data_IF_678333693298
#
_entry.id   IF_678333693298
#
_cell.length_a   1.000
_cell.length_b   1.000
_cell.length_c   1.000
_cell.angle_alpha   90.00
_cell.angle_beta   90.00
_cell.angle_gamma   90.00
#
_symmetry.space_group_name_H-M   'P 1'
#
loop_
_entity.id
_entity.type
_entity.pdbx_description
1 polymer ?
#
# COMPACT_ATOMS: atom_id res chain seq x y z
N UNK A 1 -21.51 -19.69 30.77
CA UNK A 1 -21.76 -18.79 30.42
C UNK A 1 -20.85 -17.21 29.76
N UNK A 2 -20.44 -16.79 30.72
CA UNK A 2 -19.44 -15.73 30.55
C UNK A 2 -18.06 -15.97 29.57
N UNK A 3 -17.70 -17.40 29.33
CA UNK A 3 -16.90 -17.71 28.74
C UNK A 3 -17.19 -18.15 26.97
N UNK A 4 -18.17 -18.00 26.39
CA UNK A 4 -18.62 -18.46 25.23
C UNK A 4 -19.01 -16.79 24.71
N UNK A 5 -19.32 -15.54 26.07
CA UNK A 5 -20.27 -14.28 25.51
C UNK A 5 -18.88 -13.38 25.04
N UNK A 6 -17.38 -13.70 26.17
CA UNK A 6 -16.01 -13.53 25.95
C UNK A 6 -15.27 -13.61 24.13
N UNK A 7 -15.57 -15.05 24.00
CA UNK A 7 -15.15 -15.15 22.54
C UNK A 7 -15.39 -14.92 21.99
N UNK A 8 -17.27 -14.46 21.95
CA UNK A 8 -17.72 -13.89 20.68
C UNK A 8 -17.58 -12.61 20.20
N UNK A 9 -17.70 -11.78 21.50
CA UNK A 9 -17.01 -10.92 21.56
C UNK A 9 -15.39 -10.12 20.83
N UNK A 10 -14.96 -10.70 21.69
CA UNK A 10 -13.74 -11.02 20.46
C UNK A 10 -13.01 -11.31 19.14
N UNK A 11 -14.46 -12.56 18.39
CA UNK A 11 -14.10 -12.38 17.08
C UNK A 11 -14.62 -11.30 16.31
N UNK A 12 -15.76 -10.81 17.04
CA UNK A 12 -16.23 -9.13 16.67
C UNK A 12 -15.35 -8.07 16.21
N UNK A 13 -14.10 -8.09 17.37
CA UNK A 13 -13.71 -6.60 17.73
C UNK A 13 -12.34 -7.40 16.39
N UNK A 14 -12.34 -8.62 16.59
CA UNK A 14 -10.91 -8.88 15.42
C UNK A 14 -11.57 -8.66 13.98
N UNK A 15 -12.91 -9.04 13.55
CA UNK A 15 -13.60 -8.81 12.21
C UNK A 15 -13.63 -7.24 11.90
N UNK A 16 -14.22 -6.51 12.82
CA UNK A 16 -14.33 -4.94 12.81
C UNK A 16 -13.00 -4.24 12.58
N UNK A 17 -11.88 -4.81 13.21
CA UNK A 17 -10.07 -4.71 13.04
C UNK A 17 -10.00 -4.95 11.27
N UNK A 18 -10.02 -5.64 10.48
CA UNK A 18 -10.21 -6.38 9.98
C UNK A 18 -10.65 -5.61 8.67
N UNK A 19 -12.37 -5.14 9.01
CA UNK A 19 -12.70 -4.15 7.99
C UNK A 19 -12.08 -2.93 8.19
N UNK A 20 -12.03 -2.65 9.61
CA UNK A 20 -11.60 -1.24 9.56
C UNK A 20 -10.09 -0.89 8.77
N UNK A 21 -9.26 -1.94 8.72
CA UNK A 21 -8.06 -1.85 7.71
C UNK A 21 -8.76 -1.46 6.61
N UNK A 22 -9.52 -2.35 6.03
CA UNK A 22 -9.26 -3.01 4.61
C UNK A 22 -10.39 -0.93 4.27
N UNK A 23 -10.81 -0.56 5.06
CA UNK A 23 -11.42 0.65 4.62
C UNK A 23 -10.42 1.45 4.50
N UNK A 24 -9.21 1.98 5.44
CA UNK A 24 -8.28 2.55 5.05
C UNK A 24 -6.89 2.46 4.18
N UNK A 25 -6.87 0.69 3.65
CA UNK A 25 -6.14 0.32 2.98
C UNK A 25 -7.19 0.75 1.60
N UNK A 26 -8.27 0.70 0.74
CA UNK A 26 -9.36 1.04 0.10
C UNK A 26 -8.99 2.46 -0.86
N UNK A 27 -9.60 3.15 0.38
CA UNK A 27 -9.31 4.85 0.33
C UNK A 27 -7.99 5.14 0.00
N UNK A 28 -7.12 4.91 0.92
CA UNK A 28 -5.60 5.11 0.03
C UNK A 28 -4.88 4.93 -1.22
N UNK A 29 -5.50 3.33 -1.73
CA UNK A 29 -5.33 2.73 -3.01
C UNK A 29 -6.41 3.67 -4.22
N UNK A 30 -7.70 4.14 -3.51
CA UNK A 30 -8.49 5.17 -4.85
C UNK A 30 -7.42 6.62 -4.76
N UNK A 31 -6.94 6.87 -3.99
CA UNK A 31 -6.32 8.04 -3.69
C UNK A 31 -5.12 8.06 -4.51
N UNK A 32 -4.19 6.77 -5.05
CA UNK A 32 -3.11 6.74 -5.96
C UNK A 32 -3.39 6.02 -7.12
N UNK A 33 -4.62 6.12 -7.61
CA UNK A 33 -5.32 5.44 -8.62
C UNK A 33 -5.00 6.88 -9.55
N UNK A 34 -5.38 6.55 -11.03
CA UNK A 34 -5.24 8.09 -11.80
C UNK A 34 -6.68 8.51 -11.52
N UNK A 35 -6.77 9.56 -11.27
CA UNK A 35 -8.22 10.08 -10.69
C UNK A 35 -9.16 10.64 -11.85
N UNK A 36 -10.68 10.06 -11.02
CA UNK A 36 -11.73 10.24 -12.25
C UNK A 36 -12.61 11.03 -11.62
N UNK A 37 -14.15 11.19 -12.10
CA UNK A 37 -14.93 11.73 -10.93
C UNK A 37 -15.78 10.94 -10.54
N UNK A 38 -15.65 9.56 -11.00
CA UNK A 38 -16.07 8.39 -10.14
C UNK A 38 -15.35 8.18 -8.93
N UNK A 39 -13.97 8.14 -8.88
CA UNK A 39 -12.72 8.54 -7.28
C UNK A 39 -13.18 8.86 -6.60
N UNK A 40 -13.06 10.49 -6.98
CA UNK A 40 -13.23 11.27 -6.29
C UNK A 40 -14.70 11.69 -5.43
N UNK A 41 -16.03 11.10 -6.42
CA UNK A 41 -17.31 11.26 -5.87
C UNK A 41 -17.02 9.70 -4.68
N UNK A 42 -16.86 9.44 -4.82
CA UNK A 42 -16.67 8.11 -3.80
C UNK A 42 -16.16 8.49 -2.53
N UNK A 43 -14.71 9.32 -2.53
CA UNK A 43 -14.00 9.52 -1.58
C UNK A 43 -14.57 10.86 -1.19
N UNK A 44 -15.31 11.57 -1.29
CA UNK A 44 -16.04 12.42 -0.97
C UNK A 44 -17.31 11.86 -0.68
N UNK A 45 -18.16 10.96 -0.61
CA UNK A 45 -19.29 10.66 -0.13
C UNK A 45 -19.05 10.60 0.92
N UNK A 46 -20.21 10.91 2.06
CA UNK A 46 -20.61 11.45 3.45
C UNK A 46 -20.04 10.09 3.92
N UNK A 47 -20.75 9.50 3.64
CA UNK A 47 -20.94 7.59 4.07
C UNK A 47 -19.21 7.26 4.19
N UNK A 48 -18.59 7.62 3.23
CA UNK A 48 -16.91 6.96 2.50
C UNK A 48 -16.22 7.79 3.68
N UNK A 49 -16.31 9.29 4.08
CA UNK A 49 -15.78 10.22 5.14
C UNK A 49 -15.90 9.63 6.68
N UNK A 50 -17.31 9.28 6.64
CA UNK A 50 -17.68 8.61 8.41
C UNK A 50 -16.95 7.06 8.32
N UNK A 51 -17.16 6.45 7.52
CA UNK A 51 -16.22 5.29 7.66
C UNK A 51 -14.72 5.02 7.96
N UNK A 52 -14.13 6.59 6.95
CA UNK A 52 -12.93 6.47 8.03
C UNK A 52 -12.63 6.57 8.46
N UNK A 53 -13.16 7.85 9.15
CA UNK A 53 -12.88 8.48 10.49
C UNK A 53 -13.46 7.61 11.92
N UNK A 54 -14.53 6.56 11.27
CA UNK A 54 -14.98 5.48 12.52
C UNK A 54 -13.93 4.45 12.02
N UNK A 55 -13.31 3.93 11.28
CA UNK A 55 -12.07 3.12 11.00
C UNK A 55 -10.86 3.70 12.14
N UNK A 56 -10.36 4.44 11.35
CA UNK A 56 -9.23 5.19 12.09
C UNK A 56 -9.34 5.24 13.83
N UNK A 57 -10.39 5.63 14.28
CA UNK A 57 -10.89 5.91 15.63
C UNK A 57 -10.84 4.50 16.37
N UNK A 58 -11.69 3.36 15.47
CA UNK A 58 -11.81 1.99 16.40
C UNK A 58 -10.25 1.67 16.23
N UNK A 59 -9.11 1.79 15.28
CA UNK A 59 -8.17 1.24 15.10
C UNK A 59 -7.59 1.83 16.29
N UNK A 60 -7.38 3.10 16.79
CA UNK A 60 -6.57 3.69 17.51
C UNK A 60 -7.27 3.12 18.99
N UNK A 61 -8.25 3.03 19.42
CA UNK A 61 -9.12 1.97 20.80
C UNK A 61 -8.24 1.33 21.02
N UNK A 62 -8.35 0.37 19.77
CA UNK A 62 -7.82 -1.27 19.51
C UNK A 62 -6.43 -1.23 19.98
N UNK A 63 -5.27 0.32 19.59
CA UNK A 63 -4.16 -0.21 20.24
C UNK A 63 -3.77 0.73 21.71
N UNK A 64 -4.56 0.61 22.01
CA UNK A 64 -4.60 1.59 23.50
C UNK A 64 -4.44 0.33 24.58
N UNK A 65 -4.82 -0.82 24.38
CA UNK A 65 -5.11 -1.71 25.11
C UNK A 65 -3.76 -2.44 25.58
N UNK A 66 -3.08 -2.45 25.55
CA UNK A 66 -1.31 -3.04 25.79
C UNK A 66 -0.60 -2.17 26.42
N UNK A 67 -0.10 -1.94 27.59
CA UNK A 67 0.23 -1.18 28.94
C UNK A 67 2.07 -1.17 28.78
N UNK A 68 2.11 -2.42 28.28
CA UNK A 68 3.78 -2.67 27.88
C UNK A 68 4.42 -2.62 26.92
N UNK A 69 3.57 -1.77 25.43
CA UNK A 69 4.03 -1.16 24.47
C UNK A 69 4.52 0.25 24.64
N UNK A 70 4.05 0.89 25.48
CA UNK A 70 3.99 2.03 25.36
C UNK A 70 6.08 2.41 25.79
N UNK A 71 6.35 1.90 26.42
CA UNK A 71 8.02 2.44 26.78
C UNK A 71 8.99 1.62 25.97
N UNK A 72 8.92 1.18 24.72
CA UNK A 72 9.54 0.76 23.47
C UNK A 72 9.49 1.98 22.35
N UNK A 73 8.48 2.83 22.77
CA UNK A 73 8.41 3.64 21.94
C UNK A 73 9.57 4.99 21.80
N UNK A 74 10.97 5.06 20.54
CA UNK A 74 11.66 6.03 20.39
C UNK A 74 11.15 6.73 19.45
N UNK A 75 11.32 7.98 19.14
CA UNK A 75 10.69 8.88 19.35
C UNK A 75 9.47 9.16 17.58
N UNK A 76 10.40 7.96 17.01
CA UNK A 76 9.95 7.49 15.61
C UNK A 76 8.78 6.43 15.55
N UNK A 77 8.34 5.35 16.73
CA UNK A 77 7.31 4.94 17.21
C UNK A 77 6.10 5.72 17.70
N UNK A 78 5.95 7.05 18.10
CA UNK A 78 4.92 7.47 18.69
C UNK A 78 3.60 6.65 17.94
N UNK A 79 2.45 6.31 18.03
CA UNK A 79 1.79 6.13 18.11
C UNK A 79 1.06 7.06 17.15
N UNK A 80 1.05 6.78 15.21
CA UNK A 80 0.66 8.00 14.84
C UNK A 80 -1.21 8.27 14.81
N UNK A 81 -0.98 9.59 15.08
CA UNK A 81 -2.36 9.69 15.34
C UNK A 81 -3.11 9.58 14.20
N UNK A 82 -4.10 8.31 13.91
CA UNK A 82 -4.82 7.97 12.27
C UNK A 82 -5.99 9.15 12.41
N UNK A 83 -6.70 9.49 13.22
CA UNK A 83 -7.55 10.15 13.30
C UNK A 83 -7.77 11.52 12.89
N UNK A 84 -6.54 11.87 13.54
CA UNK A 84 -6.16 13.40 12.84
C UNK A 84 -5.30 13.29 11.58
N UNK A 85 -4.93 12.41 10.81
CA UNK A 85 -4.57 12.01 9.53
C UNK A 85 -5.54 12.36 8.65
N UNK A 86 -6.80 10.92 8.98
CA UNK A 86 -7.45 11.19 7.94
C UNK A 86 -8.16 12.46 8.01
N UNK A 87 -8.67 13.17 9.14
CA UNK A 87 -9.04 14.52 8.99
C UNK A 87 -8.53 15.34 8.39
N UNK A 88 -7.45 14.70 8.35
CA UNK A 88 -6.35 16.47 8.04
C UNK A 88 -6.26 15.93 6.18
N UNK A 89 -6.57 14.78 5.45
CA UNK A 89 -6.61 14.72 4.33
C UNK A 89 -7.96 14.85 3.92
N UNK A 90 -9.19 14.32 4.84
CA UNK A 90 -10.24 14.84 4.04
C UNK A 90 -10.67 15.98 4.07
N UNK A 91 -10.14 17.14 4.57
CA UNK A 91 -10.27 18.35 4.16
C UNK A 91 -9.92 18.82 3.08
N UNK A 92 -8.74 18.37 2.62
CA UNK A 92 -7.78 19.01 1.44
C UNK A 92 -8.57 18.41 0.01
N UNK A 93 -9.79 17.69 0.26
CA UNK A 93 -10.43 17.29 -1.16
C UNK A 93 -11.39 17.49 -1.51
N UNK A 94 -12.40 17.96 0.08
CA UNK A 94 -14.04 18.44 -0.02
C UNK A 94 -13.92 19.31 -1.23
N UNK A 95 -12.94 20.08 -1.09
CA UNK A 95 -13.64 21.60 -2.51
C UNK A 95 -12.35 21.32 -3.22
N UNK A 96 -12.05 20.27 -3.91
CA UNK A 96 -11.13 20.37 -5.24
C UNK A 96 -11.99 20.08 -6.03
N UNK A 97 -11.93 20.38 -7.82
CA UNK A 97 -12.02 19.85 -8.45
C UNK A 97 -11.35 18.94 -9.24
N UNK A 98 -12.12 17.82 -10.21
CA UNK A 98 -11.22 17.10 -10.97
C UNK A 98 -10.01 17.64 -11.41
N UNK A 99 -9.90 18.62 -12.02
CA UNK A 99 -9.18 18.75 -13.00
C UNK A 99 -7.83 19.68 -11.88
N UNK A 100 -8.05 20.08 -10.73
CA UNK A 100 -7.04 20.43 -9.74
C UNK A 100 -6.56 18.88 -9.45
N UNK A 101 -7.25 18.29 -8.87
CA UNK A 101 -6.24 16.77 -8.51
C UNK A 101 -5.53 16.38 -9.78
N UNK A 102 -5.57 16.21 -10.78
CA UNK A 102 -5.32 15.53 -12.40
C UNK A 102 -4.38 16.73 -12.31
N UNK A 103 -4.08 17.83 -12.29
CA UNK A 103 -2.79 18.56 -12.61
C UNK A 103 -1.68 18.42 -11.79
N UNK A 104 -2.16 18.15 -10.29
CA UNK A 104 -1.05 17.73 -9.40
C UNK A 104 -0.88 16.08 -9.43
N UNK A 105 -1.78 15.19 -9.66
CA UNK A 105 -1.25 14.03 -10.00
C UNK A 105 -0.20 14.29 -11.50
N UNK A 106 -0.28 14.63 -12.61
CA UNK A 106 0.42 14.88 -13.37
C UNK A 106 1.95 15.70 -12.70
N UNK A 107 1.74 16.41 -11.83
CA UNK A 107 3.12 17.31 -11.57
C UNK A 107 3.96 16.10 -10.82
N UNK A 108 2.87 15.04 -10.35
CA UNK A 108 4.41 14.73 -8.82
C UNK A 108 4.65 13.20 -10.09
N UNK A 109 3.88 12.97 -10.26
CA UNK A 109 3.79 11.26 -10.85
C UNK A 109 4.10 11.50 -12.70
N UNK A 110 3.75 12.38 -13.15
CA UNK A 110 4.16 12.44 -14.64
C UNK A 110 3.43 11.72 -15.40
N UNK A 111 4.16 11.14 -16.66
CA UNK A 111 3.71 10.72 -17.86
C UNK A 111 4.48 9.82 -17.92
N UNK A 112 5.62 9.37 -16.84
CA UNK A 112 6.84 8.51 -16.83
C UNK A 112 6.71 7.89 -15.81
N UNK A 113 7.39 6.59 -15.84
CA UNK A 113 7.19 5.67 -14.12
C UNK A 113 8.67 6.43 -13.56
N UNK A 114 8.96 7.53 -13.51
CA UNK A 114 9.97 8.42 -13.03
C UNK A 114 9.72 9.74 -12.78
N UNK A 115 8.54 10.07 -12.81
CA UNK A 115 7.66 11.43 -12.35
C UNK A 115 9.04 12.06 -11.08
N UNK A 116 8.14 12.63 -10.41
CA UNK A 116 8.65 13.95 -9.35
C UNK A 116 8.87 12.78 -8.01
N UNK A 117 7.98 11.98 -7.86
CA UNK A 117 7.42 10.97 -6.73
C UNK A 117 6.91 9.73 -8.06
N UNK A 118 8.08 8.40 -7.63
CA UNK A 118 7.76 7.07 -8.45
C UNK A 118 6.57 6.15 -7.79
N UNK A 119 5.47 5.84 -7.79
CA UNK A 119 4.68 5.23 -7.48
C UNK A 119 5.15 3.46 -7.30
N UNK A 120 6.04 3.09 -8.20
CA UNK A 120 6.20 1.94 -7.73
C UNK A 120 7.30 1.31 -6.94
N UNK A 121 7.64 -0.42 -6.59
CA UNK A 121 8.36 -0.63 -5.43
C UNK A 121 9.49 -0.82 -6.15
N UNK A 122 9.72 -1.43 -7.48
CA UNK A 122 10.72 -2.20 -8.32
C UNK A 122 11.68 -0.83 -9.19
N UNK A 123 11.43 0.54 -8.59
CA UNK A 123 12.34 1.87 -8.95
C UNK A 123 13.15 2.23 -7.31
N UNK A 124 12.61 1.65 -6.00
CA UNK A 124 13.28 2.16 -4.99
C UNK A 124 14.40 1.11 -4.95
N UNK A 125 15.51 1.39 -4.23
CA UNK A 125 16.56 0.84 -3.60
C UNK A 125 17.66 0.90 -4.83
N UNK A 126 19.27 -0.18 -4.12
CA UNK A 126 20.07 0.02 -4.83
C UNK A 126 20.45 -1.42 -6.03
N UNK A 127 19.92 -2.22 -5.92
CA UNK A 127 19.39 -3.40 -6.63
C UNK A 127 19.29 -3.68 -8.33
N UNK A 128 20.39 -4.60 -8.94
CA UNK A 128 20.47 -4.52 -9.92
C UNK A 128 19.50 -4.93 -10.73
N UNK A 129 19.42 -4.25 -11.99
CA UNK A 129 18.44 -4.40 -13.42
C UNK A 129 17.47 -5.96 -13.10
N UNK A 130 18.33 -6.76 -13.06
CA UNK A 130 18.10 -8.42 -13.14
C UNK A 130 17.20 -8.48 -11.90
N UNK A 131 17.34 -7.83 -10.51
CA UNK A 131 15.91 -8.13 -9.42
C UNK A 131 14.87 -7.72 -9.95
N UNK A 132 14.64 -7.06 -10.26
CA UNK A 132 13.62 -6.00 -11.14
C UNK A 132 12.19 -7.06 -11.48
N UNK A 133 12.70 -7.99 -12.84
CA UNK A 133 11.63 -8.85 -13.13
C UNK A 133 11.01 -9.82 -12.25
N UNK A 134 12.54 -10.20 -11.49
CA UNK A 134 12.14 -10.64 -10.09
C UNK A 134 10.96 -10.73 -9.16
N UNK A 135 11.06 -9.12 -8.76
CA UNK A 135 10.67 -8.83 -7.91
C UNK A 135 8.93 -8.67 -8.01
N UNK A 136 8.70 -8.16 -9.33
CA UNK A 136 7.79 -7.90 -9.76
C UNK A 136 6.84 -9.85 -10.37
N UNK A 137 7.41 -10.32 -10.67
CA UNK A 137 7.39 -11.56 -10.93
C UNK A 137 6.78 -12.23 -9.48
N UNK A 138 7.25 -11.67 -8.16
CA UNK A 138 7.31 -12.45 -6.68
C UNK A 138 5.85 -11.56 -6.69
N UNK A 139 5.33 -9.96 -6.86
CA UNK A 139 4.49 -9.92 -6.13
C UNK A 139 2.87 -10.24 -7.12
N UNK A 140 3.29 -10.45 -8.69
CA UNK A 140 2.23 -11.04 -9.58
C UNK A 140 1.73 -12.40 -8.79
N UNK A 141 3.36 -13.17 -8.20
CA UNK A 141 2.88 -14.59 -7.56
C UNK A 141 1.79 -14.51 -6.13
N UNK A 142 2.06 -13.30 -5.56
CA UNK A 142 1.10 -13.31 -4.61
C UNK A 142 -0.23 -12.83 -5.12
N UNK A 143 -0.39 -12.20 -6.16
CA UNK A 143 -1.75 -12.27 -6.55
C UNK A 143 -2.72 -12.80 -6.95
N UNK A 144 -1.51 -13.95 -7.88
CA UNK A 144 -2.04 -15.39 -8.47
C UNK A 144 -2.46 -16.29 -7.13
N UNK A 145 -1.58 -16.40 -5.94
CA UNK A 145 -2.14 -17.21 -4.86
C UNK A 145 -3.27 -17.06 -4.52
N UNK A 146 -4.11 -15.76 -4.82
CA UNK A 146 -5.35 -15.29 -4.30
C UNK A 146 -6.30 -15.71 -5.56
N UNK A 147 -6.12 -15.57 -6.68
CA UNK A 147 -6.81 -16.18 -7.61
C UNK A 147 -7.16 -14.64 -8.03
N UNK A 148 -6.19 -13.74 -7.77
CA UNK A 148 -6.39 -12.06 -8.61
C UNK A 148 -5.35 -11.64 -9.80
N UNK A 149 -5.89 -11.25 -10.49
CA UNK A 149 -4.93 -10.98 -11.53
C UNK A 149 -5.08 -9.28 -11.91
N UNK A 150 -4.09 -8.34 -12.11
CA UNK A 150 -4.08 -6.76 -12.93
C UNK A 150 -5.02 -6.68 -13.91
N UNK A 151 -5.73 -5.30 -13.38
CA UNK A 151 -6.81 -5.73 -15.21
C UNK A 151 -5.66 -5.03 -16.08
N UNK A 152 -6.48 -5.36 -17.38
CA UNK A 152 -5.24 -5.42 -18.65
C UNK A 152 -6.22 -3.95 -19.02
N UNK A 153 -6.93 -3.17 -18.74
CA UNK A 153 -7.71 -1.95 -18.78
C UNK A 153 -6.72 -0.83 -18.64
N UNK A 154 -6.52 -0.83 -17.30
CA UNK A 154 -5.98 -0.25 -16.51
C UNK A 154 -4.32 0.65 -16.24
N UNK A 155 -3.37 -0.64 -17.24
CA UNK A 155 -2.49 -0.54 -17.47
C UNK A 155 -1.50 -0.32 -16.73
N UNK A 156 -1.62 -0.27 -15.51
CA UNK A 156 -0.87 -0.16 -14.08
C UNK A 156 0.15 -1.76 -14.06
N UNK A 157 1.33 -1.36 -13.34
CA UNK A 157 2.16 -2.14 -13.35
C UNK A 157 1.65 -3.11 -11.67
N UNK A 158 1.78 -4.44 -11.61
CA UNK A 158 1.62 -4.56 -10.69
C UNK A 158 2.44 -4.46 -9.13
N UNK A 159 3.10 -3.66 -9.30
CA UNK A 159 4.31 -2.85 -8.15
C UNK A 159 3.66 -1.60 -7.96
N UNK A 160 2.62 -0.87 -8.21
CA UNK A 160 2.61 0.63 -8.36
C UNK A 160 1.82 0.35 -6.88
N UNK A 161 2.22 1.05 -5.98
CA UNK A 161 1.96 1.32 -4.47
C UNK A 161 -0.30 1.45 -4.45
N UNK A 162 -0.82 2.04 -5.06
CA UNK A 162 -1.94 1.73 -4.98
C UNK A 162 -2.69 0.37 -5.61
N UNK A 163 -1.90 -0.92 -6.50
CA UNK A 163 -2.09 -2.29 -6.32
C UNK A 163 -1.68 -2.92 -5.36
N UNK A 164 -0.51 -2.34 -4.68
CA UNK A 164 -0.11 -3.01 -3.53
C UNK A 164 -1.09 -3.12 -2.44
N UNK A 165 -1.39 -1.63 -2.39
CA UNK A 165 -3.05 -1.33 -1.11
C UNK A 165 -3.78 -2.11 -1.22
N UNK A 166 -4.31 -2.00 -2.61
CA UNK A 166 -5.41 -3.05 -2.68
C UNK A 166 -5.63 -4.20 -2.57
N UNK A 167 -4.63 -4.98 -3.00
CA UNK A 167 -3.87 -6.49 -2.16
C UNK A 167 -4.50 -6.67 -0.93
N UNK A 168 -3.56 -5.42 0.10
CA UNK A 168 -4.18 -5.52 1.07
C UNK A 168 -4.90 -5.52 1.83
N UNK A 169 -6.06 -4.85 1.21
CA UNK A 169 -7.41 -4.56 1.08
C UNK A 169 -7.90 -5.49 1.23
N UNK A 170 -8.06 -6.23 0.15
CA UNK A 170 -8.85 -7.63 -0.39
C UNK A 170 -8.38 -8.66 0.81
N UNK A 171 -6.85 -8.79 1.19
CA UNK A 171 -6.44 -9.44 2.11
C UNK A 171 -7.22 -9.06 3.59
N UNK A 172 -7.67 -8.21 4.10
CA UNK A 172 -8.00 -7.98 5.15
C UNK A 172 -10.17 -8.30 4.90
N UNK A 173 -10.46 -8.21 4.19
CA UNK A 173 -11.22 -8.46 3.44
C UNK A 173 -11.91 -9.97 4.08
N UNK A 174 -11.14 -10.53 2.93
CA UNK A 174 -10.56 -12.03 3.24
C UNK A 174 -10.75 -12.75 4.91
N UNK A 175 -9.85 -11.78 5.41
CA UNK A 175 -9.37 -11.84 6.68
C UNK A 175 -10.64 -11.74 7.59
N UNK A 176 -11.62 -10.73 7.63
CA UNK A 176 -12.88 -10.46 7.98
C UNK A 176 -14.02 -11.88 8.08
N UNK A 177 -14.11 -12.58 6.55
CA UNK A 177 -15.00 -13.02 6.31
C UNK A 177 -14.30 -14.74 6.73
N UNK A 178 -13.14 -14.80 7.18
CA UNK A 178 -12.72 -16.21 7.56
C UNK A 178 -12.99 -16.08 9.10
N UNK A 179 -12.47 -15.37 9.91
CA UNK A 179 -13.07 -14.85 11.08
C UNK A 179 -14.63 -14.96 11.35
N UNK A 180 -15.76 -14.39 10.17
CA UNK A 180 -16.94 -14.44 10.78
C UNK A 180 -17.60 -15.87 10.20
N UNK A 181 -16.93 -16.79 9.52
CA UNK A 181 -17.02 -18.25 8.56
C UNK A 181 -15.89 -18.97 9.93
N UNK A 182 -15.66 -18.74 10.91
CA UNK A 182 -15.19 -19.26 11.55
C UNK A 182 -13.77 -20.61 11.19
N UNK A 183 -13.45 -20.50 10.08
CA UNK A 183 -12.08 -20.48 9.46
C UNK A 183 -10.72 -20.12 9.76
N UNK A 184 -10.25 -20.74 11.01
CA UNK A 184 -9.23 -20.58 11.17
C UNK A 184 -7.94 -21.12 10.61
N UNK A 185 -7.84 -22.05 9.64
CA UNK A 185 -7.03 -21.79 8.46
C UNK A 185 -6.70 -20.83 7.62
N UNK A 186 -8.06 -20.60 6.97
CA UNK A 186 -7.94 -19.38 6.20
C UNK A 186 -7.47 -17.98 6.45
N UNK A 187 -8.06 -17.66 7.56
CA UNK A 187 -7.58 -16.69 8.53
C UNK A 187 -5.79 -16.70 8.99
N UNK A 188 -5.57 -17.89 9.52
CA UNK A 188 -3.84 -18.10 9.21
C UNK A 188 -2.82 -17.95 8.29
N UNK A 189 -3.70 -18.64 7.12
CA UNK A 189 -2.69 -18.27 6.05
C UNK A 189 -2.94 -16.94 5.38
N UNK A 190 -4.10 -16.07 5.31
CA UNK A 190 -4.48 -14.59 4.87
C UNK A 190 -3.35 -13.76 5.97
N UNK A 191 -3.22 -13.86 7.44
CA UNK A 191 -3.05 -13.05 8.03
C UNK A 191 -1.40 -13.12 7.80
N UNK A 192 -1.04 -14.37 7.81
CA UNK A 192 0.72 -14.64 6.89
C UNK A 192 0.63 -13.91 5.74
N UNK A 193 0.12 -14.24 4.97
CA UNK A 193 0.12 -13.47 3.65
C UNK A 193 0.21 -12.03 3.93
N UNK A 194 -0.61 -11.24 4.84
CA UNK A 194 -0.86 -9.67 5.14
C UNK A 194 0.84 -9.67 5.35
N UNK A 195 1.27 -10.08 6.29
CA UNK A 195 2.57 -9.98 7.63
C UNK A 195 3.99 -10.06 6.34
N UNK A 196 3.70 -10.99 5.29
CA UNK A 196 5.02 -11.41 4.23
C UNK A 196 4.76 -10.08 3.23
N UNK A 197 3.54 -9.72 2.84
CA UNK A 197 3.45 -8.96 1.69
C UNK A 197 4.36 -7.32 2.31
N UNK A 198 3.43 -7.27 3.44
CA UNK A 198 3.66 -5.82 4.17
C UNK A 198 5.26 -5.86 4.37
N UNK A 199 6.30 -6.79 5.47
CA UNK A 199 7.62 -6.76 4.87
C UNK A 199 8.23 -6.80 3.95
N UNK A 200 8.19 -7.39 3.02
CA UNK A 200 8.52 -7.86 2.01
C UNK A 200 8.57 -6.81 0.95
N UNK A 201 7.54 -6.16 0.13
CA UNK A 201 7.18 -5.48 -0.44
C UNK A 201 6.70 -3.81 -0.10
N UNK A 202 5.01 -3.34 -0.49
CA UNK A 202 5.00 -2.25 0.18
C UNK A 202 5.50 -1.49 1.76
N UNK A 203 6.03 -2.63 2.66
CA UNK A 203 6.47 -1.83 3.73
C UNK A 203 8.04 -1.56 3.88
N UNK A 204 8.14 -2.14 2.67
CA UNK A 204 10.05 -1.86 2.19
C UNK A 204 10.02 -0.55 1.42
N UNK A 205 8.77 -0.17 0.48
CA UNK A 205 9.02 1.37 -0.16
C UNK A 205 8.11 2.49 0.47
N UNK A 206 7.29 1.73 0.71
CA UNK A 206 5.28 2.47 1.10
C UNK A 206 6.09 3.97 1.83
N UNK A 207 6.54 3.75 3.35
CA UNK A 207 6.96 4.76 4.08
C UNK A 207 8.20 6.21 3.30
N UNK A 208 9.16 5.44 2.63
CA UNK A 208 9.87 6.49 1.69
C UNK A 208 8.95 7.22 0.85
N UNK A 209 8.06 6.24 -0.07
CA UNK A 209 7.32 6.54 -1.19
C UNK A 209 6.37 8.13 -0.29
N UNK A 210 5.85 7.58 0.71
CA UNK A 210 4.93 8.72 1.53
C UNK A 210 5.49 9.67 1.77
N UNK A 211 6.61 10.06 2.31
CA UNK A 211 7.22 11.24 2.79
C UNK A 211 7.39 12.01 2.07
N UNK A 212 7.90 11.14 0.58
CA UNK A 212 7.69 12.01 -0.76
C UNK A 212 7.03 12.88 -1.27
N UNK A 213 5.66 12.20 -1.08
CA UNK A 213 4.17 12.60 -1.67
C UNK A 213 4.06 14.11 -0.07
N UNK A 214 4.26 14.18 0.92
CA UNK A 214 4.15 14.71 1.84
C UNK A 214 5.37 16.20 1.74
N UNK A 215 6.53 15.56 0.81
CA UNK A 215 7.70 16.79 0.86
C UNK A 215 7.33 17.83 -0.59
N UNK A 216 6.28 16.89 -0.86
CA UNK A 216 6.01 17.42 -2.72
C UNK A 216 5.07 18.37 -2.43
N UNK A 217 4.14 17.82 -1.73
CA UNK A 217 2.79 18.55 -1.75
C UNK A 217 2.34 18.66 -0.44
N UNK A 218 3.16 19.93 0.52
CA UNK A 218 2.94 19.24 2.04
C UNK A 218 1.28 19.71 2.55
N UNK A 219 0.47 21.05 1.82
CA UNK A 219 -0.48 21.47 1.99
C UNK A 219 -1.99 20.52 1.17
N UNK A 220 -1.49 19.83 0.50
CA UNK A 220 -2.66 19.26 -0.84
C UNK A 220 -2.69 17.67 -0.58
N UNK A 221 -3.92 17.42 -1.46
CA UNK A 221 -4.09 16.04 -1.61
C UNK A 221 -3.45 14.76 -1.39
N UNK A 222 -2.53 14.11 -2.20
CA UNK A 222 -1.31 13.81 -2.28
C UNK A 222 -0.02 13.89 -0.89
N UNK A 223 -0.27 15.15 -0.37
CA UNK A 223 0.62 15.58 0.30
C UNK A 223 0.10 14.52 2.24
N UNK A 224 -1.27 14.79 1.93
CA UNK A 224 -2.54 14.58 2.95
C UNK A 224 -2.26 12.56 2.70
N UNK A 225 -2.66 12.23 1.88
CA UNK A 225 -2.79 11.26 1.64
C UNK A 225 -1.22 10.73 2.07
N UNK A 226 -0.23 10.90 1.72
CA UNK A 226 0.98 10.77 2.14
C UNK A 226 1.37 10.39 3.97
N UNK A 227 0.77 11.56 4.54
CA UNK A 227 0.77 11.67 5.85
C UNK A 227 -0.01 10.24 6.65
N UNK A 228 -1.16 10.70 5.96
CA UNK A 228 -1.78 9.17 6.19
C UNK A 228 -1.65 7.91 6.27
N UNK A 229 -1.11 7.60 4.79
CA UNK A 229 -0.06 6.41 4.76
C UNK A 229 1.21 6.40 5.29
N UNK A 230 2.01 7.34 5.55
CA UNK A 230 2.93 7.24 6.30
C UNK A 230 2.11 6.68 7.58
N UNK A 231 1.76 7.28 8.47
CA UNK A 231 1.08 7.16 9.88
C UNK A 231 0.31 5.27 10.08
N UNK A 232 -0.23 4.90 9.06
CA UNK A 232 -1.16 4.01 8.49
C UNK A 232 -0.25 2.74 8.67
N UNK A 233 1.31 3.08 7.85
CA UNK A 233 2.40 2.09 7.55
C UNK A 233 2.67 1.96 9.40
N UNK A 234 3.12 2.93 9.95
CA UNK A 234 3.81 2.86 11.20
C UNK A 234 2.98 2.02 11.77
N UNK A 235 1.69 1.95 12.18
CA UNK A 235 0.88 0.79 13.15
C UNK A 235 0.52 -0.12 12.50
N UNK A 236 0.53 -0.50 11.22
CA UNK A 236 0.97 -1.56 10.81
C UNK A 236 1.81 -2.84 11.16
N UNK A 237 2.94 -1.76 10.81
CA UNK A 237 4.29 -2.32 11.45
C UNK A 237 4.06 -2.76 13.21
N UNK A 238 3.79 -1.90 13.76
CA UNK A 238 3.38 -2.42 14.94
C UNK A 238 2.93 -3.36 15.31
N UNK A 239 1.59 -3.35 14.77
CA UNK A 239 0.46 -4.64 14.75
C UNK A 239 1.11 -6.34 14.20
N UNK A 240 1.82 -5.84 13.19
CA UNK A 240 2.25 -7.25 12.93
C UNK A 240 4.16 -7.43 13.00
N UNK A 241 4.76 -6.41 14.14
CA UNK A 241 5.97 -6.57 14.75
C UNK A 241 6.94 -6.46 13.69
N UNK A 242 6.68 -6.24 12.45
CA UNK A 242 7.59 -5.82 11.27
C UNK A 242 8.76 -4.86 11.85
N UNK A 243 10.08 -4.45 11.71
CA UNK A 243 10.99 -3.71 11.86
C UNK A 243 10.66 -2.60 10.71
N UNK A 244 10.88 -1.39 11.12
CA UNK A 244 10.35 -0.58 9.79
C UNK A 244 11.68 -0.69 8.75
N UNK A 245 11.23 -0.15 7.65
CA UNK A 245 12.11 0.35 6.52
C UNK A 245 12.63 1.17 6.55
N UNK A 246 13.62 1.47 6.14
CA UNK A 246 14.04 3.27 5.95
C UNK A 246 12.97 4.04 5.25
N UNK A 247 13.13 5.53 6.02
CA UNK A 247 11.97 6.40 5.26
C UNK A 247 13.34 7.03 4.36
N UNK A 248 14.37 7.01 3.83
CA UNK A 248 14.81 7.73 2.66
C UNK A 248 15.48 6.45 2.53
N UNK A 249 14.72 6.37 0.89
CA UNK A 249 15.67 5.14 -0.10
C UNK A 249 15.33 5.52 -1.50
N UNK A 250 17.15 5.86 -1.81
CA UNK A 250 17.45 6.21 -3.03
C UNK A 250 16.61 5.41 -4.52
N UNK A 251 15.94 6.41 -5.28
CA UNK A 251 15.65 5.93 -6.48
C UNK A 251 16.56 5.10 -7.21
N UNK A 252 16.53 4.05 -8.05
CA UNK A 252 17.29 3.35 -8.61
C UNK A 252 18.05 4.13 -9.91
N UNK A 253 19.34 4.45 -10.35
CA UNK A 253 19.94 5.64 -11.48
C UNK A 253 19.46 4.95 -12.46
N UNK A 254 19.07 6.70 -13.28
CA UNK A 254 18.69 6.40 -14.82
C UNK A 254 20.28 5.76 -15.56
N UNK A 255 20.89 5.76 -15.06
CA UNK A 255 22.39 5.18 -15.63
C UNK A 255 22.09 4.05 -15.99
N UNK A 256 21.47 2.81 -15.16
CA UNK A 256 21.68 1.66 -15.39
C UNK A 256 20.82 1.18 -16.17
N UNK A 257 19.55 1.92 -16.62
CA UNK A 257 18.89 1.64 -17.72
C UNK A 257 19.62 2.19 -19.03
N UNK A 258 20.79 2.93 -19.30
CA UNK A 258 21.74 3.30 -20.37
C UNK A 258 22.47 1.88 -21.02
N UNK A 259 22.49 0.98 -20.19
CA UNK A 259 23.53 -0.09 -20.63
C UNK A 259 22.91 -0.97 -21.52
N UNK A 260 23.23 -0.60 -23.03
CA UNK A 260 22.34 -1.11 -24.13
C UNK A 260 22.81 -2.56 -23.94
N UNK A 261 21.29 -3.26 -24.03
CA UNK A 261 21.81 -5.03 -23.64
C UNK A 261 22.28 -4.91 -25.27
N UNK A 262 23.43 -4.88 -25.41
CA UNK A 262 24.01 -5.65 -26.07
C UNK A 262 23.62 -7.19 -26.52
N UNK A 263 22.74 -7.70 -27.21
CA UNK A 263 22.42 -8.69 -28.08
C UNK A 263 23.46 -8.88 -28.77
N UNK A 264 24.66 -9.74 -28.91
CA UNK A 264 26.25 -10.08 -29.36
C UNK A 264 25.68 -9.77 -30.96
N UNK A 265 27.01 -9.15 -31.17
CA UNK A 265 27.37 -8.33 -32.52
C UNK A 265 27.08 -9.11 -33.75
N UNK A 266 26.61 -8.59 -34.51
CA UNK A 266 26.37 -9.71 -35.70
C UNK A 266 27.15 -10.46 -36.48
N UNK A 267 28.27 -10.65 -35.67
CA UNK A 267 29.43 -11.60 -35.11
C UNK A 267 29.45 -13.06 -34.52
N UNK A 268 28.45 -13.17 -33.76
CA UNK A 268 28.15 -14.47 -33.26
C UNK A 268 27.31 -15.22 -33.09
N UNK A 269 26.36 -14.80 -34.64
CA UNK A 269 24.91 -15.88 -35.11
C UNK A 269 26.09 -17.11 -35.39
N UNK A 270 25.53 -18.01 -34.82
CA UNK A 270 26.29 -19.09 -35.37
C UNK A 270 24.92 -19.58 -36.11
N UNK A 271 25.55 -19.52 -37.71
CA UNK A 271 24.35 -20.00 -38.14
C UNK A 271 24.30 -21.46 -38.33
N UNK A 272 23.13 -22.29 -37.53
CA UNK A 272 22.96 -23.25 -37.87
C UNK A 272 22.63 -24.06 -39.16
N UNK A 273 23.69 -24.64 -40.11
CA UNK A 273 23.41 -25.13 -41.30
C UNK A 273 22.00 -25.83 -41.33
N UNK A 274 21.35 -25.71 -42.22
CA UNK A 274 20.05 -26.82 -43.18
C UNK A 274 20.77 -28.04 -43.64
N UNK A 275 20.84 -29.28 -42.67
CA UNK A 275 20.98 -30.27 -43.73
C UNK A 275 20.35 -30.69 -45.38
N UNK A 276 21.48 -30.71 -46.10
CA UNK A 276 20.43 -30.82 -47.60
C UNK A 276 20.31 -32.52 -47.32
#
# INVERSE_FOLDING_TARGET
MDSLETNASDREQLRDQAICRSVLYGALSLGLHYPTEETLSVLRAEDSRLALSDAASFLMACAGGGEEDARAASSERAPADLVARVQDWVATFESLSLEEVLARFEKLFGHTARGTVCPYETEYGQEGLFEQPRQLATIMGYYQAFGLTTRTEERERADHAGCELEFLDFLCRKEAYAIESGDEAMRSETRKAQRLFLKDHLGRFGRAFARLLREQEPDGFFGGLGDLLFAFLTWEYGRFRIEPAAVVLPLRSAEDDAVPMACGGKEDLIQLGVPR
#
